data_IF_586192123015
#
_entry.id   IF_586192123015
#
_cell.length_a   1.000
_cell.length_b   1.000
_cell.length_c   1.000
_cell.angle_alpha   90.00
_cell.angle_beta   90.00
_cell.angle_gamma   90.00
#
_symmetry.space_group_name_H-M   'P 1'
#
loop_
_entity.id
_entity.type
_entity.pdbx_description
1 polymer ?
#
# COMPACT_ATOMS: atom_id res chain seq x y z
N UNK A 1 29.35 -2.05 -5.83
CA UNK A 1 28.02 -1.70 -6.01
C UNK A 1 27.34 -1.76 -7.64
N UNK A 2 28.11 -2.48 -8.31
CA UNK A 2 27.65 -1.95 -10.16
C UNK A 2 26.08 -2.36 -10.25
N UNK A 3 25.84 -3.56 -9.45
CA UNK A 3 23.48 -3.52 -9.55
C UNK A 3 23.00 -2.56 -9.04
N UNK A 4 23.14 -2.13 -7.70
CA UNK A 4 22.60 -1.24 -7.07
C UNK A 4 22.24 -0.14 -7.92
N UNK A 5 23.99 0.54 -8.09
CA UNK A 5 23.99 1.80 -9.16
C UNK A 5 22.69 2.09 -10.54
N UNK A 6 23.06 0.70 -11.41
CA UNK A 6 21.91 0.47 -12.31
C UNK A 6 20.38 0.91 -11.53
N UNK A 7 20.34 -0.09 -10.63
CA UNK A 7 18.78 0.44 -9.83
C UNK A 7 18.60 1.71 -9.52
N UNK A 8 19.45 2.65 -9.13
CA UNK A 8 19.30 4.04 -8.41
C UNK A 8 18.86 5.13 -9.46
N UNK A 9 19.98 4.76 -10.92
CA UNK A 9 19.54 5.50 -12.30
C UNK A 9 18.19 5.10 -12.49
N UNK A 10 16.99 4.61 -12.48
CA UNK A 10 16.14 4.39 -12.51
C UNK A 10 14.69 4.00 -11.06
N UNK A 11 15.35 5.34 -10.82
CA UNK A 11 14.87 5.36 -8.96
C UNK A 11 13.92 3.75 -9.09
N UNK A 12 14.42 2.98 -8.94
CA UNK A 12 14.08 1.65 -8.46
C UNK A 12 13.30 1.62 -7.38
N UNK A 13 12.15 1.72 -6.92
CA UNK A 13 11.42 0.96 -5.67
C UNK A 13 10.49 -0.08 -5.95
N UNK A 14 10.76 -1.16 -4.55
CA UNK A 14 10.23 -2.38 -4.23
C UNK A 14 10.56 -2.91 -5.47
N UNK A 15 12.08 -3.20 -5.85
CA UNK A 15 12.92 -3.67 -7.13
C UNK A 15 13.34 -4.86 -6.04
N UNK A 16 13.96 -6.31 -6.36
CA UNK A 16 15.15 -6.88 -6.52
C UNK A 16 15.99 -7.11 -7.22
N UNK A 17 16.98 -7.15 -7.77
CA UNK A 17 17.85 -7.82 -8.92
C UNK A 17 18.85 -8.85 -8.76
N UNK A 18 18.59 -9.77 -8.40
CA UNK A 18 20.02 -10.95 -8.58
C UNK A 18 20.78 -11.24 -9.78
N UNK A 19 22.04 -11.26 -10.07
CA UNK A 19 22.63 -11.91 -11.03
C UNK A 19 23.52 -13.45 -10.10
N UNK A 20 23.03 -13.98 -10.71
CA UNK A 20 23.71 -15.36 -10.51
C UNK A 20 25.13 -15.62 -11.29
N UNK A 21 26.08 -15.30 -11.06
CA UNK A 21 27.37 -15.86 -12.06
C UNK A 21 28.07 -17.35 -11.67
N UNK A 22 28.24 -18.13 -12.71
CA UNK A 22 28.95 -19.43 -12.62
C UNK A 22 30.27 -19.22 -13.28
N UNK A 23 31.44 -19.86 -12.29
CA UNK A 23 32.71 -19.67 -12.87
C UNK A 23 33.06 -20.77 -13.92
N UNK A 24 33.67 -19.80 -14.88
CA UNK A 24 34.25 -20.38 -16.26
C UNK A 24 35.21 -20.38 -16.62
N UNK A 25 36.20 -20.97 -15.58
CA UNK A 25 37.73 -21.38 -15.67
C UNK A 25 38.45 -19.74 -15.90
N UNK A 26 38.12 -18.75 -15.96
CA UNK A 26 38.82 -17.22 -15.71
C UNK A 26 38.03 -16.41 -15.16
N UNK A 27 39.86 -15.51 -14.11
CA UNK A 27 39.26 -14.58 -13.13
C UNK A 27 38.94 -13.22 -14.13
N UNK A 28 38.08 -12.88 -13.39
CA UNK A 28 37.60 -11.38 -14.40
C UNK A 28 38.69 -10.29 -13.61
N UNK A 29 39.20 -10.48 -12.82
CA UNK A 29 39.17 -9.54 -11.52
C UNK A 29 38.51 -8.29 -11.27
N UNK A 30 38.97 -7.70 -10.48
CA UNK A 30 38.19 -6.41 -9.56
C UNK A 30 36.65 -5.81 -10.99
N UNK A 31 37.37 -5.03 -11.85
CA UNK A 31 37.68 -4.12 -13.12
C UNK A 31 36.51 -5.19 -13.82
N UNK A 32 36.67 -6.16 -13.92
CA UNK A 32 35.92 -7.19 -15.09
C UNK A 32 34.06 -7.42 -14.43
N UNK A 33 34.67 -7.95 -13.21
CA UNK A 33 33.13 -8.35 -12.14
C UNK A 33 32.23 -6.92 -12.14
N UNK A 34 32.91 -5.89 -11.92
CA UNK A 34 32.54 -4.62 -12.09
C UNK A 34 31.38 -4.57 -12.89
N UNK A 35 32.29 -4.32 -14.56
CA UNK A 35 31.80 -4.28 -15.51
C UNK A 35 30.32 -5.74 -15.89
N UNK A 36 29.99 -6.77 -15.39
CA UNK A 36 29.94 -8.04 -16.09
C UNK A 36 28.37 -7.99 -14.90
N UNK A 37 28.70 -7.43 -13.83
CA UNK A 37 27.22 -7.31 -12.89
C UNK A 37 26.15 -5.96 -13.42
N UNK A 38 27.37 -5.03 -13.74
CA UNK A 38 26.49 -4.03 -13.93
C UNK A 38 26.08 -3.95 -15.72
N UNK A 39 26.49 -4.59 -16.60
CA UNK A 39 26.12 -5.00 -17.81
C UNK A 39 24.93 -5.73 -17.67
N UNK A 40 24.59 -6.82 -17.09
CA UNK A 40 24.07 -7.57 -16.68
C UNK A 40 22.55 -7.31 -15.85
N UNK A 41 22.85 -6.37 -15.23
CA UNK A 41 21.81 -5.65 -14.20
C UNK A 41 21.12 -4.35 -15.53
N UNK A 42 21.87 -3.82 -16.01
CA UNK A 42 21.52 -2.46 -17.04
C UNK A 42 20.49 -3.34 -18.35
N UNK A 43 20.89 -4.47 -18.91
CA UNK A 43 20.14 -5.66 -20.06
C UNK A 43 18.88 -5.58 -19.58
N UNK A 44 18.65 -6.46 -17.81
CA UNK A 44 17.25 -6.55 -17.68
C UNK A 44 16.77 -5.12 -17.51
N UNK A 45 17.02 -4.50 -16.70
CA UNK A 45 16.28 -3.35 -17.13
C UNK A 45 16.13 -2.59 -18.04
N UNK A 46 16.44 -2.47 -19.02
CA UNK A 46 16.12 -2.28 -20.50
C UNK A 46 14.99 -2.89 -20.90
N UNK A 47 14.85 -4.30 -20.29
CA UNK A 47 13.73 -5.13 -21.12
C UNK A 47 12.54 -5.24 -20.18
N UNK A 48 12.72 -4.65 -19.28
CA UNK A 48 11.36 -5.02 -18.59
C UNK A 48 10.36 -3.22 -18.46
N UNK A 49 9.23 -3.16 -18.45
CA UNK A 49 8.66 -2.33 -18.23
C UNK A 49 8.46 -1.82 -16.89
N UNK A 50 8.73 -0.55 -16.54
CA UNK A 50 8.17 -0.12 -14.97
C UNK A 50 6.78 0.68 -14.79
N UNK A 51 6.40 0.36 -13.81
CA UNK A 51 4.93 0.86 -13.62
C UNK A 51 5.28 2.22 -12.20
N UNK A 52 4.94 3.12 -12.54
CA UNK A 52 4.91 4.31 -11.00
C UNK A 52 4.49 3.63 -10.27
N UNK A 53 4.89 4.09 -9.22
CA UNK A 53 4.67 3.37 -7.48
C UNK A 53 3.81 4.80 -7.07
N UNK A 54 2.55 4.52 -6.91
CA UNK A 54 1.72 5.77 -5.93
C UNK A 54 1.60 5.48 -4.67
N UNK A 55 2.07 6.20 -3.74
CA UNK A 55 1.94 5.99 -2.49
C UNK A 55 0.30 6.60 -2.32
N UNK A 56 0.06 5.22 -1.42
CA UNK A 56 -1.40 5.21 -0.83
C UNK A 56 -1.41 6.05 0.40
N UNK A 57 -2.83 6.24 1.24
CA UNK A 57 -3.12 6.43 2.72
C UNK A 57 -4.52 5.69 3.14
N UNK A 58 -4.50 4.62 3.68
CA UNK A 58 -5.90 4.55 4.34
C UNK A 58 -7.03 5.64 5.17
N UNK A 59 -8.03 5.51 4.14
CA UNK A 59 -8.77 6.42 4.40
C UNK A 59 -10.16 5.81 5.32
N UNK A 60 -11.29 6.07 6.04
CA UNK A 60 -12.27 5.70 6.47
C UNK A 60 -13.51 6.90 6.31
N UNK A 61 -14.05 6.57 5.48
CA UNK A 61 -15.59 7.58 4.96
C UNK A 61 -16.88 7.33 5.60
N UNK A 62 -17.15 7.93 6.18
CA UNK A 62 -18.80 8.09 7.06
C UNK A 62 -19.90 8.83 6.56
N UNK A 63 -20.77 8.84 6.19
CA UNK A 63 -22.09 9.36 5.75
C UNK A 63 -23.29 8.97 5.70
N UNK A 64 -24.56 9.57 5.33
CA UNK A 64 -26.19 8.82 5.49
C UNK A 64 -25.77 7.99 3.99
N UNK A 65 -26.27 7.08 4.07
CA UNK A 65 -26.34 5.66 3.18
C UNK A 65 -27.43 5.95 1.82
N UNK A 66 -27.98 7.35 2.16
CA UNK A 66 -28.30 7.47 0.72
C UNK A 66 -27.62 7.96 -0.48
N UNK A 67 -26.39 8.29 0.05
CA UNK A 67 -25.57 8.66 -1.15
C UNK A 67 -24.21 8.05 -0.97
N UNK A 68 -24.20 6.86 -0.64
CA UNK A 68 -23.53 5.84 -1.13
C UNK A 68 -22.58 5.95 -2.35
N UNK A 69 -23.74 6.02 -3.70
CA UNK A 69 -23.58 5.80 -4.92
C UNK A 69 -23.38 6.97 -5.58
N UNK A 70 -23.44 8.00 -4.96
CA UNK A 70 -22.45 9.51 -5.28
C UNK A 70 -20.95 9.39 -4.86
N UNK A 71 -20.95 8.67 -3.72
CA UNK A 71 -19.73 9.01 -2.62
C UNK A 71 -18.76 7.75 -3.49
N UNK A 72 -18.90 6.54 -3.75
CA UNK A 72 -18.60 5.81 -4.29
C UNK A 72 -17.90 6.12 -5.89
N UNK A 73 -19.07 7.14 -6.59
CA UNK A 73 -18.67 7.53 -7.98
C UNK A 73 -16.83 8.77 -7.81
N UNK A 74 -17.50 9.25 -6.22
CA UNK A 74 -16.53 10.44 -6.09
C UNK A 74 -15.10 9.83 -5.82
N UNK A 75 -14.56 8.88 -4.78
CA UNK A 75 -13.42 7.84 -4.40
C UNK A 75 -13.05 7.30 -5.13
N UNK A 76 -13.75 6.76 -6.83
CA UNK A 76 -13.34 6.28 -8.08
C UNK A 76 -12.88 7.10 -8.85
N UNK A 77 -13.63 8.21 -8.74
CA UNK A 77 -12.75 9.54 -9.63
C UNK A 77 -11.41 9.78 -9.41
N UNK A 78 -11.25 9.64 -7.73
CA UNK A 78 -9.95 10.02 -7.43
C UNK A 78 -8.73 8.45 -7.37
N UNK A 79 -9.18 7.79 -8.18
CA UNK A 79 -8.39 6.13 -8.24
C UNK A 79 -8.64 5.45 -6.48
N UNK A 80 -9.60 5.97 -5.81
CA UNK A 80 -9.45 5.58 -4.64
C UNK A 80 -9.75 3.91 -4.91
N UNK A 81 -9.71 3.28 -3.58
CA UNK A 81 -10.28 1.80 -3.65
C UNK A 81 -10.85 1.56 -2.85
N UNK A 82 -11.99 1.23 -2.36
CA UNK A 82 -12.39 0.42 -1.42
C UNK A 82 -11.96 -0.65 -1.08
N UNK A 83 -11.36 -1.10 0.36
CA UNK A 83 -11.21 -1.97 0.67
C UNK A 83 -11.94 -3.14 1.25
N UNK A 84 -12.79 -2.25 2.36
CA UNK A 84 -13.51 -2.73 3.16
C UNK A 84 -14.87 -2.33 3.07
N UNK A 85 -16.08 -2.51 3.21
CA UNK A 85 -17.02 -2.39 2.91
C UNK A 85 -18.38 -2.58 4.11
N UNK A 86 -18.72 -1.33 5.46
CA UNK A 86 -18.82 -1.74 6.76
C UNK A 86 -20.08 -1.10 6.62
N UNK A 87 -20.88 -0.57 5.73
CA UNK A 87 -22.00 -0.36 5.23
C UNK A 87 -23.67 -0.91 5.84
N UNK A 88 -24.50 -0.12 6.87
CA UNK A 88 -25.71 -0.75 7.49
C UNK A 88 -26.34 0.35 7.01
N UNK A 89 -26.73 0.74 8.18
CA UNK A 89 -27.87 1.91 7.85
C UNK A 89 -27.00 2.99 7.82
N UNK A 90 -25.98 3.42 8.66
CA UNK A 90 -25.10 4.07 7.70
C UNK A 90 -24.10 3.50 6.52
N UNK A 91 -23.65 5.07 6.06
CA UNK A 91 -22.11 4.48 4.99
C UNK A 91 -21.36 4.38 6.35
N UNK A 92 -20.31 3.66 5.74
CA UNK A 92 -19.04 3.23 6.47
C UNK A 92 -18.03 2.38 5.75
N UNK A 93 -17.28 2.96 4.92
CA UNK A 93 -16.01 2.68 4.53
C UNK A 93 -14.79 2.46 4.07
N UNK A 94 -13.96 1.65 4.05
CA UNK A 94 -12.41 1.56 4.48
C UNK A 94 -12.14 1.49 2.88
N UNK A 95 -10.80 2.94 2.61
CA UNK A 95 -10.41 2.69 1.22
C UNK A 95 -8.95 3.04 1.51
N UNK A 96 -8.56 2.65 0.26
CA UNK A 96 -6.79 3.16 0.15
C UNK A 96 -7.31 4.46 -0.91
N UNK A 97 -6.22 5.50 -0.59
CA UNK A 97 -6.84 6.68 -1.63
C UNK A 97 -4.95 6.85 -2.15
N UNK A 98 -5.00 7.84 -3.54
CA UNK A 98 -3.42 8.27 -3.60
C UNK A 98 -3.23 9.38 -2.71
N UNK A 99 -1.97 9.53 -1.89
CA UNK A 99 -1.77 10.67 -1.23
C UNK A 99 -2.02 12.06 -1.80
N UNK A 100 -1.79 12.31 -3.25
CA UNK A 100 -1.87 13.68 -3.87
C UNK A 100 -3.12 14.00 -3.95
N UNK A 101 -4.62 13.02 -4.07
CA UNK A 101 -5.86 13.04 -4.00
C UNK A 101 -6.44 13.25 -3.01
N UNK A 102 -6.24 13.14 -1.58
CA UNK A 102 -6.26 13.57 0.06
C UNK A 102 -7.44 14.82 -0.36
N UNK A 103 -6.67 16.16 -0.80
CA UNK A 103 -7.25 17.24 -0.70
C UNK A 103 -8.62 17.36 -1.54
N UNK A 104 -8.47 17.10 -2.78
CA UNK A 104 -9.12 17.27 -3.81
C UNK A 104 -10.23 16.54 -3.39
N UNK A 105 -10.41 15.19 -2.42
CA UNK A 105 -11.25 14.35 -2.44
C UNK A 105 -12.31 14.97 -1.08
N UNK A 106 -11.21 15.46 -0.27
CA UNK A 106 -11.82 16.02 0.67
C UNK A 106 -12.82 17.03 0.44
N UNK A 107 -12.78 18.53 -0.33
CA UNK A 107 -12.92 19.17 -0.93
C UNK A 107 -14.62 18.85 -1.67
N UNK A 108 -14.00 17.92 -2.62
CA UNK A 108 -15.58 17.35 -3.62
C UNK A 108 -16.65 16.54 -2.00
N UNK A 109 -16.23 16.20 -1.35
CA UNK A 109 -17.18 15.36 -0.48
C UNK A 109 -17.92 16.32 0.39
N UNK A 110 -17.32 17.27 0.95
CA UNK A 110 -17.43 18.26 1.81
C UNK A 110 -18.65 19.56 1.20
N UNK A 111 -17.99 19.48 -0.13
CA UNK A 111 -18.85 20.43 -1.12
C UNK A 111 -20.22 20.20 -1.69
N UNK A 112 -20.08 18.80 -2.42
CA UNK A 112 -20.55 17.66 -2.46
C UNK A 112 -22.28 17.85 -1.74
N UNK A 113 -23.54 18.18 -1.99
CA UNK A 113 -24.47 17.84 -1.01
C UNK A 113 -25.20 16.89 -0.70
N UNK A 114 -23.90 15.69 0.43
CA UNK A 114 -23.73 15.00 0.62
C UNK A 114 -24.20 14.85 2.44
N UNK A 115 -24.69 16.17 2.56
CA UNK A 115 -24.96 16.11 3.89
C UNK A 115 -23.80 16.11 4.85
N UNK A 116 -23.23 15.70 6.16
CA UNK A 116 -22.62 15.51 6.99
C UNK A 116 -21.51 14.29 6.66
N UNK A 117 -20.55 14.73 5.86
CA UNK A 117 -19.56 13.83 5.70
C UNK A 117 -18.27 13.95 6.82
N UNK A 118 -17.87 12.57 7.43
CA UNK A 118 -17.11 12.41 8.35
C UNK A 118 -15.72 11.26 7.23
N UNK A 119 -14.46 11.79 7.02
CA UNK A 119 -13.40 11.78 6.24
C UNK A 119 -12.43 11.36 8.15
N UNK A 120 -11.81 10.06 8.12
CA UNK A 120 -10.97 10.10 9.24
C UNK A 120 -9.67 9.11 8.53
N UNK A 121 -8.43 9.18 8.83
CA UNK A 121 -7.15 8.25 8.39
C UNK A 121 -7.55 7.34 9.15
N UNK A 122 -7.39 6.31 8.68
CA UNK A 122 -7.29 5.24 9.58
C UNK A 122 -6.14 4.76 9.79
N UNK A 123 -6.20 4.57 11.42
CA UNK A 123 -4.46 4.27 12.14
C UNK A 123 -4.15 3.46 11.90
N UNK A 124 -3.16 2.90 11.87
CA UNK A 124 -2.61 1.27 11.54
C UNK A 124 -2.53 0.86 12.55
N UNK A 125 -3.29 1.31 13.86
CA UNK A 125 -3.42 0.18 14.99
C UNK A 125 -5.05 0.34 15.27
N UNK A 126 -5.68 -0.73 14.72
CA UNK A 126 -6.64 -1.76 15.70
C UNK A 126 -7.55 -2.32 15.03
N UNK A 127 -6.71 -3.72 14.89
CA UNK A 127 -7.47 -4.79 15.04
C UNK A 127 -7.57 -5.45 16.70
N UNK A 128 -8.35 -5.39 17.08
CA UNK A 128 -8.91 -5.67 18.12
C UNK A 128 -10.44 -6.45 18.05
N UNK A 129 -10.63 -7.39 18.02
CA UNK A 129 -11.61 -8.56 18.04
C UNK A 129 -12.28 -7.65 19.52
N UNK A 130 -13.69 -7.92 19.15
CA UNK A 130 -14.80 -7.22 20.03
C UNK A 130 -15.32 -8.33 19.19
N UNK A 131 -15.12 -9.47 20.60
CA UNK A 131 -16.23 -11.12 21.29
C UNK A 131 -15.94 -11.27 21.96
N UNK A 132 -17.00 -10.31 22.76
CA UNK A 132 -17.13 -10.24 24.14
C UNK A 132 -17.88 -11.75 24.80
N UNK A 133 -16.63 -12.56 25.48
CA UNK A 133 -17.78 -13.67 26.32
C UNK A 133 -18.06 -13.81 27.61
N UNK A 134 -18.34 -13.57 27.97
CA UNK A 134 -18.78 -12.99 29.75
C UNK A 134 -17.82 -14.68 30.28
N UNK A 135 -17.46 -14.50 31.23
CA UNK A 135 -16.30 -15.71 31.97
C UNK A 135 -17.24 -16.43 32.59
N UNK A 136 -16.92 -17.27 33.44
CA UNK A 136 -16.52 -18.55 34.59
C UNK A 136 -15.98 -19.27 34.64
N UNK A 137 -14.99 -18.76 36.35
CA UNK A 137 -14.81 -19.66 36.80
C UNK A 137 -13.27 -19.82 36.97
N UNK A 138 -13.30 -18.98 38.34
CA UNK A 138 -12.04 -19.37 39.59
C UNK A 138 -11.00 -20.97 39.61
N UNK A 139 -9.91 -21.43 39.68
CA UNK A 139 -9.18 -21.74 40.55
C UNK A 139 -7.80 -22.11 40.34
N UNK A 140 -6.71 -21.65 41.13
CA UNK A 140 -5.94 -22.60 42.15
C UNK A 140 -4.07 -22.71 42.02
N UNK A 141 -3.37 -22.09 41.77
CA UNK A 141 -2.16 -22.68 42.43
C UNK A 141 -1.86 -24.31 42.80
N UNK A 142 -0.69 -24.75 41.74
CA UNK A 142 0.18 -25.06 42.69
C UNK A 142 1.96 -25.12 41.34
N UNK A 143 2.58 -25.09 41.87
CA UNK A 143 4.33 -25.44 41.02
C UNK A 143 4.79 -26.82 41.17
N UNK A 144 5.45 -27.10 40.10
CA UNK A 144 6.72 -27.56 40.24
C UNK A 144 7.67 -27.28 38.79
#
# INVERSE_FOLDING_TARGET
LPILNQLLKIEGMNVALFVIRYFGGIKLGKRGLMNAYGKAAELVIQSVSFRPWIPTMPLIIKADIKYYSDIVQVISKFEGQIRKDFSGETLNIDIELPLDQEGQLSETLNDGSFGQVEIKKASANNTKEGSEVKGVGKRNSHPL
#
